data_IF_770912110417
#
_entry.id   IF_770912110417
#
_cell.length_a   1.000
_cell.length_b   1.000
_cell.length_c   1.000
_cell.angle_alpha   90.00
_cell.angle_beta   90.00
_cell.angle_gamma   90.00
#
_symmetry.space_group_name_H-M   'P 1'
#
loop_
_entity.id
_entity.type
_entity.pdbx_description
1 polymer ?
#
# COMPACT_ATOMS: atom_id res chain seq x y z
N UNK A 1 -31.85 -4.86 13.00
CA UNK A 1 -30.22 -5.87 13.20
C UNK A 1 -29.69 -5.10 12.77
N UNK A 2 -28.54 -5.18 13.76
CA UNK A 2 -27.25 -4.11 13.75
C UNK A 2 -26.84 -4.31 12.38
N UNK A 3 -25.48 -2.87 11.26
CA UNK A 3 -24.99 -3.61 10.93
C UNK A 3 -23.63 -4.33 10.97
N UNK A 4 -23.38 -4.77 9.72
CA UNK A 4 -22.12 -5.78 10.22
C UNK A 4 -20.65 -4.70 10.99
N UNK A 5 -20.78 -4.05 10.57
CA UNK A 5 -19.77 -2.65 10.66
C UNK A 5 -20.61 -1.65 12.03
N UNK A 6 -20.35 -1.84 12.93
CA UNK A 6 -20.63 -0.98 13.60
C UNK A 6 -19.47 -0.56 14.72
N UNK A 7 -19.91 0.78 15.97
CA UNK A 7 -18.79 1.15 16.78
C UNK A 7 -18.03 0.07 17.35
N UNK A 8 -18.49 -0.95 18.10
CA UNK A 8 -17.86 -2.28 18.84
C UNK A 8 -18.15 -3.16 17.97
N UNK A 9 -17.68 -3.00 16.84
CA UNK A 9 -17.23 -4.13 15.89
C UNK A 9 -15.49 -4.63 16.62
N UNK A 10 -15.78 -6.02 16.59
CA UNK A 10 -14.63 -6.91 17.48
C UNK A 10 -14.26 -6.05 18.85
N UNK A 11 -15.22 -5.70 19.20
CA UNK A 11 -14.70 -5.37 21.00
C UNK A 11 -15.82 -5.75 21.91
N UNK A 12 -15.62 -7.39 22.50
CA UNK A 12 -16.68 -7.94 23.25
C UNK A 12 -16.54 -7.48 24.79
N UNK A 13 -15.96 -6.25 25.19
CA UNK A 13 -16.23 -6.57 26.63
C UNK A 13 -16.49 -5.05 26.86
N UNK A 14 -16.67 -4.21 28.15
CA UNK A 14 -16.43 -2.59 28.16
C UNK A 14 -15.12 -2.21 28.05
N UNK A 15 -13.91 -3.29 28.80
CA UNK A 15 -12.87 -2.41 28.76
C UNK A 15 -12.11 -2.86 27.61
N UNK A 16 -12.30 -3.30 26.49
CA UNK A 16 -12.20 -3.09 24.85
C UNK A 16 -12.59 -2.01 24.91
N UNK A 17 -13.81 -1.87 24.94
CA UNK A 17 -14.58 -0.86 24.32
C UNK A 17 -13.66 0.66 24.97
N UNK A 18 -13.55 1.02 26.28
CA UNK A 18 -13.30 2.32 26.82
C UNK A 18 -11.55 2.42 26.16
N UNK A 19 -11.18 1.41 26.06
CA UNK A 19 -9.50 1.20 25.97
C UNK A 19 -9.25 1.55 23.99
N UNK A 20 -10.19 0.95 23.42
CA UNK A 20 -10.48 1.20 21.84
C UNK A 20 -10.98 3.29 22.14
N UNK A 21 -12.29 3.55 22.56
CA UNK A 21 -12.62 4.66 21.86
C UNK A 21 -12.10 6.04 22.89
N UNK A 22 -11.72 5.64 23.93
CA UNK A 22 -10.82 6.59 24.83
C UNK A 22 -9.53 6.89 24.48
N UNK A 23 -8.80 6.19 24.00
CA UNK A 23 -7.51 5.80 23.87
C UNK A 23 -6.84 5.28 22.47
N UNK A 24 -7.30 4.63 21.60
CA UNK A 24 -6.85 4.02 20.43
C UNK A 24 -7.50 4.70 19.17
N UNK A 25 -8.51 5.07 19.29
CA UNK A 25 -9.42 5.62 17.86
C UNK A 25 -9.15 6.93 18.03
N UNK A 26 -8.83 7.84 19.15
CA UNK A 26 -8.33 9.32 18.61
C UNK A 26 -7.01 9.51 18.25
N UNK A 27 -6.18 8.70 18.27
CA UNK A 27 -4.78 8.58 17.68
C UNK A 27 -4.64 9.09 16.35
N UNK A 28 -3.65 9.66 15.43
CA UNK A 28 -3.89 9.35 14.13
C UNK A 28 -2.74 8.09 13.61
N UNK A 29 -2.82 8.11 12.61
CA UNK A 29 -2.25 7.11 12.14
C UNK A 29 -0.75 6.94 11.40
N UNK A 30 0.25 5.94 11.77
CA UNK A 30 1.56 6.33 11.16
C UNK A 30 1.42 4.71 10.87
N UNK A 31 1.88 5.07 9.21
CA UNK A 31 1.68 3.75 8.20
C UNK A 31 3.47 3.50 7.66
N UNK A 32 4.36 2.95 8.95
CA UNK A 32 5.79 3.23 8.76
C UNK A 32 5.86 1.91 7.85
N UNK A 33 5.26 1.62 6.71
CA UNK A 33 5.58 0.42 5.73
C UNK A 33 4.56 0.13 5.15
N UNK A 34 4.53 0.84 3.77
CA UNK A 34 3.83 0.34 2.83
C UNK A 34 4.49 0.18 1.81
N UNK A 35 3.29 0.49 0.48
CA UNK A 35 3.62 -0.10 -0.84
C UNK A 35 2.63 0.86 -1.79
N UNK A 36 2.23 2.26 -0.93
CA UNK A 36 1.72 3.26 -1.75
C UNK A 36 2.48 3.47 -2.95
N UNK A 37 2.18 3.87 -3.87
CA UNK A 37 2.67 4.45 -5.06
C UNK A 37 2.65 5.92 -4.67
N UNK A 38 4.32 6.78 -4.47
CA UNK A 38 4.59 7.93 -3.98
C UNK A 38 4.26 8.86 -4.74
N UNK A 39 3.95 8.53 -6.48
CA UNK A 39 3.67 8.81 -8.03
C UNK A 39 1.45 8.96 -7.31
N UNK A 40 1.42 8.24 -6.77
CA UNK A 40 -0.08 8.72 -6.86
C UNK A 40 -0.29 9.97 -5.77
N UNK A 41 0.51 9.79 -4.31
CA UNK A 41 -0.10 10.48 -3.73
C UNK A 41 0.98 11.86 -4.43
N UNK A 42 1.39 12.13 -5.04
CA UNK A 42 2.61 13.34 -5.79
C UNK A 42 1.68 13.94 -6.90
N UNK A 43 0.93 13.18 -7.72
CA UNK A 43 -0.36 13.58 -8.21
C UNK A 43 -1.59 13.43 -8.08
N UNK A 44 -1.52 13.40 -6.85
CA UNK A 44 -3.36 13.30 -6.07
C UNK A 44 -4.23 12.91 -6.79
N UNK A 45 -3.55 11.28 -7.45
CA UNK A 45 -4.49 10.79 -8.30
C UNK A 45 -5.84 10.79 -7.87
N UNK A 46 -6.85 10.82 -8.66
CA UNK A 46 -7.94 10.62 -9.16
C UNK A 46 -8.39 9.71 -9.87
N UNK A 47 -8.96 8.66 -9.31
CA UNK A 47 -9.72 6.98 -9.83
C UNK A 47 -10.96 7.76 -10.61
N UNK A 48 -11.64 7.00 -11.83
CA UNK A 48 -12.81 7.38 -11.82
C UNK A 48 -13.90 6.62 -11.62
N UNK A 49 -13.67 5.65 -11.30
CA UNK A 49 -14.70 4.97 -10.06
C UNK A 49 -14.21 4.12 -8.71
N UNK A 50 -15.20 3.09 -8.39
CA UNK A 50 -14.67 2.57 -7.20
C UNK A 50 -13.71 1.30 -7.49
N UNK A 51 -14.16 0.66 -8.74
CA UNK A 51 -13.35 -0.61 -9.18
C UNK A 51 -11.80 -0.39 -9.60
N UNK A 52 -11.17 1.04 -10.29
CA UNK A 52 -9.96 1.51 -10.15
C UNK A 52 -9.42 1.41 -9.04
N UNK A 53 -9.99 2.23 -7.73
CA UNK A 53 -9.57 2.87 -6.70
C UNK A 53 -9.64 0.93 -5.51
N UNK A 54 -10.52 0.44 -5.71
CA UNK A 54 -10.78 -1.02 -5.09
C UNK A 54 -9.97 -2.17 -5.68
N UNK A 55 -10.11 -2.42 -6.56
CA UNK A 55 -9.69 -3.39 -7.75
C UNK A 55 -8.18 -3.38 -8.20
N UNK A 56 -7.34 -2.19 -8.31
CA UNK A 56 -5.99 -2.19 -8.82
C UNK A 56 -5.32 -2.50 -7.98
N UNK A 57 -5.52 -3.13 -6.68
CA UNK A 57 -4.65 -3.57 -5.45
C UNK A 57 -5.54 -3.61 -4.26
N UNK A 58 -5.31 -3.97 -3.09
CA UNK A 58 -3.50 -5.23 -3.44
C UNK A 58 -4.05 -6.86 -4.49
N UNK A 59 -3.29 -7.61 -4.40
CA UNK A 59 -3.42 -9.22 -4.91
C UNK A 59 -4.59 -10.05 -4.49
N UNK A 60 -4.78 -9.41 -2.91
CA UNK A 60 -6.30 -10.34 -2.24
C UNK A 60 -7.23 -10.31 -2.92
N UNK A 61 -7.87 -9.80 -3.62
CA UNK A 61 -9.09 -9.22 -3.68
C UNK A 61 -9.21 -10.49 -5.71
N UNK A 62 -7.99 -10.10 -6.39
CA UNK A 62 -7.74 -11.02 -7.18
C UNK A 62 -7.65 -12.61 -7.10
N UNK A 63 -6.91 -13.08 -6.30
CA UNK A 63 -6.80 -14.17 -5.40
C UNK A 63 -8.35 -15.28 -4.76
N UNK A 64 -8.97 -13.88 -4.59
CA UNK A 64 -10.35 -14.52 -4.03
C UNK A 64 -10.92 -14.06 -5.43
N UNK A 65 -11.19 -13.61 -6.23
CA UNK A 65 -11.62 -14.31 -7.63
C UNK A 65 -11.51 -15.38 -8.63
N UNK A 66 -10.55 -15.82 -8.55
CA UNK A 66 -9.68 -16.85 -9.32
C UNK A 66 -9.73 -18.31 -8.34
N UNK A 67 -9.90 -18.10 -7.09
CA UNK A 67 -10.48 -19.27 -5.92
C UNK A 67 -11.89 -19.40 -6.25
N UNK A 68 -12.98 -18.14 -6.57
CA UNK A 68 -14.24 -18.40 -7.11
C UNK A 68 -14.62 -18.57 -8.51
N UNK A 69 -13.39 -18.97 -9.26
CA UNK A 69 -14.06 -19.61 -10.51
C UNK A 69 -14.34 -18.50 -11.22
N UNK A 70 -13.80 -17.35 -11.00
CA UNK A 70 -13.95 -15.97 -12.04
C UNK A 70 -12.93 -15.98 -13.17
N UNK A 71 -13.07 -15.78 -14.69
CA UNK A 71 -12.55 -15.74 -15.68
C UNK A 71 -11.73 -14.54 -15.59
N UNK A 72 -9.79 -14.74 -15.71
CA UNK A 72 -9.03 -13.79 -15.75
C UNK A 72 -9.25 -12.65 -16.36
N UNK A 73 -10.14 -12.41 -17.85
CA UNK A 73 -10.56 -11.13 -18.14
C UNK A 73 -11.04 -10.48 -17.05
N UNK A 74 -11.82 -10.82 -16.17
CA UNK A 74 -12.85 -10.11 -15.19
C UNK A 74 -12.52 -10.01 -14.22
N UNK A 75 -10.82 -10.30 -13.92
CA UNK A 75 -9.57 -9.69 -13.08
C UNK A 75 -8.75 -9.25 -13.45
N UNK A 76 -7.24 -9.45 -13.60
CA UNK A 76 -6.34 -8.56 -14.54
C UNK A 76 -7.04 -8.37 -16.52
N UNK A 77 -7.32 -8.90 -17.03
CA UNK A 77 -7.96 -8.18 -18.28
C UNK A 77 -8.39 -7.26 -18.84
N UNK A 78 -9.34 -7.13 -19.87
CA UNK A 78 -9.66 -6.22 -20.78
C UNK A 78 -11.03 -6.16 -20.20
N UNK A 79 -11.92 -6.21 -19.42
CA UNK A 79 -13.12 -6.27 -19.30
C UNK A 79 -13.13 -4.88 -18.30
N UNK A 80 -14.59 -4.12 -18.85
CA UNK A 80 -14.74 -2.88 -18.34
C UNK A 80 -14.73 -2.74 -16.94
N UNK A 81 -14.78 -1.86 -16.12
CA UNK A 81 -14.44 -2.29 -14.36
C UNK A 81 -15.81 -2.23 -13.91
N UNK A 82 -16.83 -1.72 -14.43
CA UNK A 82 -18.22 -2.41 -13.87
C UNK A 82 -18.49 -3.54 -14.16
N UNK A 83 -18.18 -4.34 -14.83
CA UNK A 83 -17.88 -5.77 -15.11
C UNK A 83 -17.10 -6.55 -13.85
N UNK A 84 -16.29 -5.90 -14.09
CA UNK A 84 -14.94 -6.69 -13.01
C UNK A 84 -15.59 -6.25 -11.29
N UNK A 85 -15.49 -5.27 -10.94
CA UNK A 85 -16.56 -5.06 -9.74
C UNK A 85 -17.82 -5.80 -9.92
N UNK A 86 -18.90 -5.83 -10.37
CA UNK A 86 -19.96 -6.91 -9.89
C UNK A 86 -19.48 -8.01 -10.08
N UNK A 87 -18.55 -8.86 -10.71
CA UNK A 87 -18.09 -9.96 -10.71
C UNK A 87 -17.34 -9.98 -8.89
N UNK A 88 -16.64 -9.09 -8.70
CA UNK A 88 -15.84 -9.00 -7.19
C UNK A 88 -17.04 -8.93 -6.06
N UNK A 89 -18.03 -7.88 -6.52
CA UNK A 89 -19.35 -8.08 -5.31
C UNK A 89 -20.12 -9.38 -5.32
N UNK A 90 -20.43 -10.01 -6.59
CA UNK A 90 -20.63 -11.00 -6.43
C UNK A 90 -20.50 -12.44 -5.65
N UNK A 91 -18.56 -12.19 -5.67
CA UNK A 91 -17.96 -13.39 -4.74
C UNK A 91 -17.78 -12.93 -3.38
N UNK A 92 -18.34 -11.73 -3.01
CA UNK A 92 -17.68 -11.13 -1.48
C UNK A 92 -18.55 -12.00 -0.98
N UNK A 93 -19.96 -12.55 -0.76
CA UNK A 93 -20.44 -13.02 -0.28
C UNK A 93 -20.40 -14.77 0.49
N UNK A 94 -19.25 -15.26 -0.79
CA UNK A 94 -18.38 -16.27 -0.43
C UNK A 94 -17.49 -16.80 0.23
N UNK A 95 -17.02 -14.96 0.56
CA UNK A 95 -15.66 -14.90 1.59
C UNK A 95 -15.97 -14.41 3.19
N UNK A 96 -17.32 -15.04 3.58
CA UNK A 96 -17.85 -15.23 5.28
C UNK A 96 -16.25 -15.79 5.78
N UNK A 97 -16.11 -15.49 7.07
CA UNK A 97 -15.02 -15.49 7.45
C UNK A 97 -13.15 -15.29 6.99
N UNK A 98 -13.32 -15.14 5.71
CA UNK A 98 -11.83 -14.33 5.27
C UNK A 98 -11.94 -13.03 5.92
N UNK A 99 -10.56 -11.96 5.77
CA UNK A 99 -10.68 -11.49 6.45
C UNK A 99 -10.86 -10.14 5.21
N UNK A 100 -10.50 -10.00 4.06
CA UNK A 100 -11.69 -9.76 2.90
C UNK A 100 -12.79 -8.65 3.19
N UNK A 101 -14.09 -9.92 3.81
CA UNK A 101 -15.38 -9.58 3.79
C UNK A 101 -15.29 -8.42 5.05
N UNK A 102 -14.14 -8.40 6.23
CA UNK A 102 -14.10 -7.43 7.43
C UNK A 102 -14.12 -6.12 6.36
N UNK A 103 -12.28 -5.91 6.05
CA UNK A 103 -12.03 -5.32 4.96
C UNK A 103 -12.83 -4.27 4.37
N UNK A 104 -13.60 -4.87 2.97
CA UNK A 104 -14.53 -4.55 2.58
C UNK A 104 -15.35 -3.93 3.23
N UNK A 105 -16.10 -3.68 4.08
CA UNK A 105 -17.46 -3.20 4.86
C UNK A 105 -16.90 -2.50 5.75
N UNK A 106 -15.57 -2.48 6.47
CA UNK A 106 -14.62 -1.35 6.76
C UNK A 106 -14.42 -0.36 6.07
N UNK A 107 -14.00 -0.71 4.66
CA UNK A 107 -13.66 0.47 3.80
C UNK A 107 -14.80 1.33 3.15
N UNK A 108 -16.05 0.30 3.17
CA UNK A 108 -17.56 1.08 2.75
C UNK A 108 -17.94 1.67 4.05
N UNK A 109 -17.64 1.34 5.37
CA UNK A 109 -18.31 1.99 6.26
C UNK A 109 -17.79 3.63 6.28
N UNK A 110 -16.09 3.81 6.71
CA UNK A 110 -15.24 4.16 7.08
C UNK A 110 -14.94 5.90 5.91
N UNK A 111 -15.15 5.41 4.64
CA UNK A 111 -14.72 6.13 3.76
C UNK A 111 -15.94 6.62 2.89
N UNK A 112 -17.21 5.98 2.99
CA UNK A 112 -18.49 5.86 2.15
C UNK A 112 -19.50 6.32 2.83
N UNK A 113 -19.82 5.86 4.58
CA UNK A 113 -20.60 5.95 4.91
C UNK A 113 -21.48 5.14 4.58
N UNK A 114 -21.48 3.66 4.12
CA UNK A 114 -22.11 2.75 3.55
C UNK A 114 -21.90 1.38 4.53
N UNK A 115 -23.31 1.52 5.10
CA UNK A 115 -23.25 -0.46 6.07
C UNK A 115 -23.92 -1.16 5.84
N UNK A 116 -24.70 -0.81 4.68
CA UNK A 116 -25.08 -2.54 3.80
C UNK A 116 -24.12 -3.22 3.59
N UNK A 117 -24.42 -4.81 3.37
CA UNK A 117 -23.56 -5.74 2.95
C UNK A 117 -23.42 -5.90 1.17
N UNK A 118 -22.42 -5.91 0.66
CA UNK A 118 -21.95 -5.88 -0.86
C UNK A 118 -22.00 -7.45 -0.92
N UNK A 119 -22.80 -7.37 -2.01
CA UNK A 119 -23.39 -8.46 -2.71
C UNK A 119 -24.05 -7.93 -4.26
N UNK A 120 -24.34 -9.43 -5.14
CA UNK A 120 -24.77 -9.27 -6.91
C UNK A 120 -25.57 -8.32 -6.77
N UNK A 121 -26.20 -7.69 -5.75
CA UNK A 121 -26.95 -6.05 -6.35
C UNK A 121 -26.29 -5.16 -6.64
N UNK A 122 -26.74 -4.70 -7.72
CA UNK A 122 -25.34 -3.77 -8.36
C UNK A 122 -25.73 -2.41 -7.04
N UNK A 123 -24.93 -2.45 -6.78
CA UNK A 123 -24.01 -0.53 -6.03
C UNK A 123 -24.65 0.42 -6.80
N UNK A 124 -25.73 1.44 -6.35
CA UNK A 124 -25.79 2.48 -7.25
C UNK A 124 -25.63 3.64 -5.98
N UNK A 125 -24.35 4.74 -6.77
CA UNK A 125 -24.57 5.93 -5.95
C UNK A 125 -23.14 5.74 -5.46
N UNK A 126 -22.29 4.89 -5.26
CA UNK A 126 -21.27 4.95 -4.53
C UNK A 126 -19.88 5.32 -6.04
N UNK A 127 -19.21 6.37 -5.48
CA UNK A 127 -18.19 7.06 -6.12
C UNK A 127 -17.07 6.31 -5.48
N UNK A 128 -15.63 6.61 -6.55
CA UNK A 128 -14.06 6.91 -5.85
C UNK A 128 -13.98 7.99 -4.55
N UNK A 129 -14.72 9.01 -4.49
CA UNK A 129 -14.26 9.47 -3.60
C UNK A 129 -14.87 9.39 -2.12
N UNK A 130 -14.12 9.45 -1.16
CA UNK A 130 -14.87 9.84 0.17
C UNK A 130 -16.32 10.34 0.64
N UNK A 131 -17.08 10.04 1.12
CA UNK A 131 -18.41 10.72 1.53
C UNK A 131 -18.22 11.94 1.94
N UNK A 132 -17.15 11.70 3.34
CA UNK A 132 -16.76 13.43 3.93
C UNK A 132 -15.24 14.20 3.09
N UNK A 133 -15.43 13.98 2.48
CA UNK A 133 -14.34 14.89 1.11
C UNK A 133 -14.76 16.24 1.16
N UNK A 134 -13.87 16.58 1.39
CA UNK A 134 -13.91 18.45 1.09
C UNK A 134 -14.33 18.85 -0.72
N UNK A 135 -13.68 17.74 -1.30
CA UNK A 135 -13.84 18.05 -2.82
C UNK A 135 -14.10 16.48 -4.08
N UNK A 136 -14.64 16.95 -4.44
CA UNK A 136 -14.69 15.87 -5.78
C UNK A 136 -13.31 15.92 -6.59
N UNK A 137 -12.68 16.55 -6.51
CA UNK A 137 -11.33 16.63 -7.42
C UNK A 137 -10.10 15.71 -7.07
N UNK A 138 -9.85 15.94 -5.77
CA UNK A 138 -8.56 15.29 -5.59
C UNK A 138 -8.99 13.79 -4.59
N UNK A 139 -8.58 12.79 -4.91
CA UNK A 139 -8.98 11.28 -4.09
C UNK A 139 -7.86 10.73 -3.15
N UNK A 140 -6.08 10.75 -3.40
CA UNK A 140 -5.76 10.36 -2.82
C UNK A 140 -4.89 10.31 -1.61
N UNK A 141 -4.95 11.93 -1.83
CA UNK A 141 -4.83 12.58 -0.72
C UNK A 141 -5.64 13.00 0.63
N UNK A 142 -7.44 13.09 0.02
CA UNK A 142 -8.56 12.74 1.28
C UNK A 142 -8.30 12.10 1.71
N UNK A 143 -8.27 10.62 1.22
CA UNK A 143 -8.27 9.05 1.48
C UNK A 143 -7.27 9.06 3.06
N UNK A 144 -5.99 9.40 2.71
CA UNK A 144 -5.19 9.71 3.61
C UNK A 144 -5.46 11.01 5.09
N UNK A 145 -6.21 11.87 4.30
CA UNK A 145 -6.54 12.64 5.36
C UNK A 145 -7.80 12.39 6.23
N UNK A 146 -9.05 11.43 5.67
CA UNK A 146 -10.07 11.23 5.98
C UNK A 146 -9.99 9.98 7.42
N UNK A 147 -8.47 9.72 7.06
CA UNK A 147 -8.29 8.80 8.30
C UNK A 147 -7.42 9.54 9.30
N UNK A 148 -6.54 10.52 9.41
CA UNK A 148 -6.00 11.24 9.84
C UNK A 148 -4.09 10.44 9.66
N UNK A 149 -4.09 9.94 8.47
CA UNK A 149 -2.45 9.45 8.44
C UNK A 149 -1.85 11.29 8.74
N UNK A 150 -0.78 10.98 9.43
CA UNK A 150 0.21 11.35 9.73
C UNK A 150 2.13 11.55 9.25
N UNK A 151 2.20 10.27 8.93
CA UNK A 151 2.88 9.21 8.33
C UNK A 151 2.67 8.03 7.33
N UNK A 152 3.48 8.35 6.11
CA UNK A 152 3.44 6.95 5.53
C UNK A 152 4.85 6.60 4.89
N UNK A 153 5.21 5.76 5.32
CA UNK A 153 6.69 5.34 4.41
C UNK A 153 6.69 4.11 3.70
N UNK A 154 6.93 4.71 2.78
CA UNK A 154 6.62 4.02 0.87
C UNK A 154 8.18 2.89 1.48
N UNK A 155 8.34 2.09 0.67
CA UNK A 155 9.30 1.27 -0.38
C UNK A 155 9.49 1.36 -1.66
N UNK A 156 11.01 1.99 -1.47
CA UNK A 156 11.51 2.37 -2.30
C UNK A 156 12.71 1.67 -2.86
N UNK A 157 13.42 1.49 -4.00
CA UNK A 157 14.96 0.97 -4.39
C UNK A 157 16.25 1.81 -4.47
N UNK A 158 16.81 1.63 -4.13
CA UNK A 158 18.16 2.15 -3.90
C UNK A 158 18.07 3.05 -5.20
N UNK A 159 17.95 2.84 -6.20
CA UNK A 159 18.19 2.94 -7.74
C UNK A 159 16.83 3.98 -8.04
N UNK A 160 16.22 4.37 -6.82
CA UNK A 160 15.22 5.25 -7.66
C UNK A 160 15.38 6.71 -6.89
N UNK A 161 15.02 8.13 -7.28
CA UNK A 161 15.40 9.17 -7.38
C UNK A 161 14.29 10.06 -6.48
N UNK A 162 13.94 8.83 -5.63
CA UNK A 162 12.32 9.81 -5.09
C UNK A 162 12.12 11.28 -5.24
N UNK A 163 11.87 11.53 -6.40
CA UNK A 163 11.78 12.70 -6.87
C UNK A 163 10.11 13.27 -6.65
N UNK A 164 9.20 12.36 -6.28
CA UNK A 164 7.88 12.15 -5.54
C UNK A 164 7.50 12.60 -3.99
N UNK A 165 8.51 11.66 -3.36
CA UNK A 165 8.83 12.30 -2.37
C UNK A 165 9.13 14.28 -1.93
N UNK A 166 10.01 13.97 -2.55
CA UNK A 166 10.71 15.78 -2.88
C UNK A 166 9.72 16.67 -3.64
N UNK A 167 8.52 16.18 -4.24
CA UNK A 167 7.92 17.13 -4.42
C UNK A 167 6.34 17.03 -3.15
N UNK A 168 6.06 16.07 -2.87
CA UNK A 168 5.09 15.66 -2.09
C UNK A 168 6.01 16.97 -0.82
N UNK A 169 6.85 16.62 -0.30
CA UNK A 169 7.60 17.32 0.51
C UNK A 169 7.52 19.09 0.68
N UNK A 170 7.67 19.36 -0.53
CA UNK A 170 8.08 20.74 -1.33
C UNK A 170 6.47 20.78 -1.31
N UNK A 171 5.49 20.82 -1.53
CA UNK A 171 4.43 20.95 -1.35
C UNK A 171 3.47 21.48 -0.57
N UNK A 172 4.04 21.06 0.84
CA UNK A 172 3.81 21.20 2.27
C UNK A 172 2.56 20.57 2.66
N UNK A 173 2.98 18.67 1.87
CA UNK A 173 1.44 18.27 2.41
C UNK A 173 1.27 17.84 3.73
N UNK A 174 0.80 17.93 4.33
CA UNK A 174 0.63 17.56 6.10
C UNK A 174 0.39 16.02 6.19
N UNK A 175 0.50 15.16 5.84
CA UNK A 175 1.22 13.66 5.80
C UNK A 175 2.31 13.77 5.22
N UNK A 176 3.19 13.23 6.14
CA UNK A 176 4.75 13.02 5.63
C UNK A 176 4.58 11.73 4.78
N UNK A 177 5.34 11.91 3.66
CA UNK A 177 5.78 10.60 3.21
C UNK A 177 7.16 10.47 2.54
N UNK A 178 7.63 9.40 3.59
CA UNK A 178 8.62 9.64 3.63
C UNK A 178 8.85 7.93 3.17
N UNK A 179 11.09 8.01 2.39
CA UNK A 179 11.00 6.44 1.85
C UNK A 179 11.98 5.55 2.78
N UNK A 180 11.20 4.32 2.55
CA UNK A 180 12.01 3.12 3.02
C UNK A 180 13.31 2.69 2.19
N UNK A 181 14.31 2.35 2.89
CA UNK A 181 15.61 1.62 1.92
C UNK A 181 15.36 0.06 1.86
N UNK A 182 14.75 -0.18 0.59
CA UNK A 182 15.14 -1.61 0.42
C UNK A 182 15.39 -1.93 -0.76
N UNK A 183 16.66 -2.55 -0.77
CA UNK A 183 18.12 -2.68 -1.51
C UNK A 183 18.04 -4.26 -2.43
N UNK A 184 16.36 -4.95 -2.10
CA UNK A 184 16.69 -6.27 -2.79
C UNK A 184 17.21 -6.69 -4.12
N UNK A 185 17.26 -6.08 -5.40
CA UNK A 185 17.77 -5.74 -6.53
C UNK A 185 19.41 -6.04 -6.68
N UNK A 186 19.92 -5.23 -5.01
CA UNK A 186 21.26 -4.90 -4.56
C UNK A 186 21.75 -6.51 -4.96
N UNK A 187 21.43 -7.87 -4.22
CA UNK A 187 21.28 -8.93 -4.07
C UNK A 187 20.71 -10.36 -4.91
N UNK A 188 19.95 -9.67 -5.69
CA UNK A 188 19.28 -10.39 -7.31
C UNK A 188 20.38 -10.96 -8.13
N UNK A 189 21.45 -11.58 -8.32
CA UNK A 189 22.10 -11.53 -9.08
C UNK A 189 22.26 -12.93 -10.16
N UNK A 190 20.87 -13.13 -9.94
CA UNK A 190 20.14 -14.72 -10.42
C UNK A 190 20.43 -14.57 -11.96
N UNK A 191 19.92 -13.27 -12.56
CA UNK A 191 19.49 -12.72 -13.64
C UNK A 191 20.92 -11.73 -14.05
N UNK A 192 21.38 -11.90 -14.84
CA UNK A 192 22.87 -11.22 -15.27
C UNK A 192 22.58 -10.08 -15.88
N UNK A 193 21.17 -10.01 -17.01
CA UNK A 193 21.05 -8.81 -17.69
C UNK A 193 20.22 -7.53 -16.65
N UNK A 194 19.00 -8.41 -16.03
CA UNK A 194 18.48 -7.45 -15.07
C UNK A 194 19.00 -6.57 -13.79
N UNK A 195 20.31 -7.83 -13.54
CA UNK A 195 21.39 -6.99 -12.65
C UNK A 195 22.13 -5.59 -13.04
N UNK A 196 22.67 -6.06 -14.17
CA UNK A 196 23.77 -5.40 -14.80
C UNK A 196 22.80 -4.01 -15.59
N UNK A 197 21.72 -4.08 -15.71
CA UNK A 197 20.80 -2.52 -16.06
C UNK A 197 20.56 -2.37 -14.74
N UNK A 198 20.16 -2.64 -13.17
CA UNK A 198 20.13 -2.49 -12.37
C UNK A 198 21.39 -1.68 -11.79
N UNK A 199 22.70 -1.99 -12.30
CA UNK A 199 23.92 -1.63 -11.67
C UNK A 199 24.50 -0.42 -12.28
N UNK A 200 24.08 0.03 -13.95
CA UNK A 200 24.43 0.86 -14.31
C UNK A 200 23.05 2.03 -13.53
N UNK A 201 22.22 1.87 -13.69
CA UNK A 201 21.24 3.21 -12.91
C UNK A 201 21.47 3.16 -11.50
N UNK A 202 21.62 2.44 -10.57
CA UNK A 202 22.44 3.01 -9.67
C UNK A 202 23.77 3.62 -9.90
N UNK A 203 24.47 3.23 -10.35
CA UNK A 203 25.70 4.08 -10.75
C UNK A 203 25.82 5.34 -11.32
N UNK A 204 24.71 5.31 -12.28
CA UNK A 204 24.33 6.71 -12.73
C UNK A 204 23.89 7.77 -11.69
N UNK A 205 22.82 6.86 -10.41
CA UNK A 205 21.87 8.03 -9.74
C UNK A 205 23.60 8.20 -8.38
N UNK A 206 23.99 7.37 -8.50
CA UNK A 206 24.90 7.34 -6.99
C UNK A 206 26.43 8.09 -7.65
N UNK A 207 26.86 8.57 -9.07
CA UNK A 207 27.68 9.36 -9.79
C UNK A 207 29.09 8.35 -9.50
N UNK A 208 28.94 6.69 -9.35
CA UNK A 208 29.85 5.91 -9.58
C UNK A 208 30.28 4.79 -10.28
N UNK A 209 31.06 4.86 -11.26
CA UNK A 209 31.08 3.11 -11.89
C UNK A 209 31.24 2.22 -11.30
N UNK A 210 30.47 1.58 -11.24
CA UNK A 210 30.96 -0.01 -10.36
C UNK A 210 31.21 -1.01 -11.56
N UNK A 211 32.43 -1.12 -11.26
CA UNK A 211 33.30 -2.21 -11.49
C UNK A 211 33.81 -3.20 -10.61
N UNK A 212 33.46 -3.05 -9.46
CA UNK A 212 33.52 -4.20 -8.39
C UNK A 212 32.86 -4.19 -7.03
N UNK A 213 32.78 -5.25 -6.35
CA UNK A 213 31.97 -5.06 -4.86
C UNK A 213 32.46 -3.97 -4.06
N UNK A 214 33.43 -3.19 -4.32
CA UNK A 214 33.66 -2.48 -3.25
C UNK A 214 32.88 -1.45 -3.99
N UNK A 215 33.14 -1.04 -5.45
CA UNK A 215 32.34 0.20 -6.10
C UNK A 215 31.22 0.24 -5.57
N UNK A 216 30.00 -1.15 -5.76
CA UNK A 216 28.91 -1.35 -5.57
C UNK A 216 28.34 -0.42 -4.26
N UNK A 217 29.21 -1.14 -3.12
CA UNK A 217 29.22 -0.66 -1.02
C UNK A 217 29.62 0.68 -1.56
N UNK A 218 30.60 1.61 -2.44
CA UNK A 218 30.04 2.75 -2.54
C UNK A 218 28.98 3.36 -2.70
N UNK A 219 28.79 2.78 -4.05
CA UNK A 219 27.46 3.44 -4.57
C UNK A 219 26.32 3.42 -3.75
N UNK A 220 25.89 2.08 -3.34
CA UNK A 220 24.97 2.11 -2.49
C UNK A 220 25.13 2.99 -0.70
N UNK A 221 26.39 3.63 -0.20
CA UNK A 221 26.36 4.37 0.87
C UNK A 221 26.07 5.55 0.16
N UNK A 222 26.42 6.20 -1.10
CA UNK A 222 25.91 7.70 -1.60
C UNK A 222 24.70 7.25 -2.05
N UNK A 223 24.07 6.37 -2.04
CA UNK A 223 22.11 6.62 -2.17
C UNK A 223 21.68 5.92 -0.63
N UNK A 224 22.18 5.44 0.12
CA UNK A 224 21.80 5.65 1.39
C UNK A 224 21.92 7.10 2.31
N UNK A 225 22.79 7.58 2.04
CA UNK A 225 22.68 8.95 2.64
C UNK A 225 21.89 9.96 1.96
N UNK A 226 21.63 9.50 0.60
CA UNK A 226 20.40 10.26 -0.26
C UNK A 226 19.18 10.34 0.99
N UNK A 227 18.82 8.80 1.17
CA UNK A 227 18.05 8.21 1.33
C UNK A 227 17.28 9.39 2.79
N UNK A 228 18.57 9.15 3.56
CA UNK A 228 18.57 9.72 4.84
C UNK A 228 18.39 11.71 4.90
N UNK A 229 18.88 12.13 3.63
CA UNK A 229 18.56 13.84 3.59
C UNK A 229 16.79 13.69 3.18
N UNK A 230 16.19 12.78 2.13
CA UNK A 230 15.29 12.71 2.16
C UNK A 230 14.06 12.25 3.25
N UNK A 231 14.75 11.85 4.48
CA UNK A 231 13.91 11.58 5.76
C UNK A 231 13.82 9.78 6.18
N UNK A 232 14.62 9.56 5.24
CA UNK A 232 14.50 7.79 5.19
C UNK A 232 15.25 7.45 6.77
N UNK A 233 14.37 6.60 7.60
CA UNK A 233 14.86 5.91 8.82
C UNK A 233 14.46 4.57 9.12
N UNK A 234 14.15 3.71 8.07
CA UNK A 234 13.75 2.59 8.19
C UNK A 234 13.98 1.82 6.58
N UNK A 235 14.60 0.66 6.88
CA UNK A 235 15.02 -0.68 5.93
C UNK A 235 14.27 -1.51 5.85
N UNK A 236 14.05 -1.75 4.57
CA UNK A 236 13.05 -3.49 4.27
C UNK A 236 13.96 -4.08 3.50
N UNK A 237 13.73 -5.42 3.64
CA UNK A 237 14.61 -6.37 2.77
C UNK A 237 13.37 -8.02 2.89
N UNK A 238 13.13 -8.03 1.73
CA UNK A 238 12.76 -9.17 0.97
C UNK A 238 13.26 -10.49 1.12
N UNK A 239 13.47 -11.35 1.89
CA UNK A 239 14.43 -12.40 2.06
C UNK A 239 13.90 -13.83 1.73
N UNK A 240 13.46 -14.19 0.56
CA UNK A 240 13.18 -15.33 0.34
C UNK A 240 13.56 -16.50 0.80
N UNK A 241 15.07 -16.47 1.08
CA UNK A 241 15.87 -17.15 1.57
C UNK A 241 16.77 -16.82 2.23
N UNK A 242 16.77 -17.01 3.83
CA UNK A 242 17.24 -16.79 4.67
C UNK A 242 18.54 -17.89 4.92
N UNK A 243 19.85 -17.50 4.72
CA UNK A 243 21.08 -18.17 5.28
C UNK A 243 21.78 -17.73 6.60
N UNK A 244 21.32 -18.64 7.54
CA UNK A 244 21.65 -18.38 9.19
C UNK A 244 23.63 -18.78 8.87
N UNK A 245 24.04 -18.37 9.27
CA UNK A 245 25.15 -18.67 10.04
C UNK A 245 25.00 -19.03 11.28
N UNK A 246 25.27 -20.47 11.18
CA UNK A 246 25.05 -21.22 12.54
C UNK A 246 25.92 -20.97 13.22
N UNK A 247 25.97 -20.01 14.09
CA UNK A 247 26.91 -19.58 14.99
C UNK A 247 26.57 -21.23 15.86
N UNK A 248 27.94 -21.64 16.54
CA UNK A 248 27.85 -23.41 17.70
C UNK A 248 27.77 -21.96 18.73
N UNK A 249 26.82 -23.39 19.56
CA UNK A 249 26.59 -22.50 21.11
C UNK A 249 27.62 -22.92 21.51
N UNK A 250 28.61 -22.20 22.29
CA UNK A 250 29.18 -22.20 22.97
C UNK A 250 28.91 -23.44 24.11
N UNK A 251 30.45 -24.18 24.38
CA UNK A 251 30.23 -25.17 25.48
C UNK A 251 30.66 -24.89 26.62
#
# INVERSE_FOLDING_TARGET
>A
MEPLIHDDFLLGTDSARALYEEYARPLPLIDYHTHLSPQEIAGDRRWENLAQLWLGGDHYKWRALRWNGVPERLVTGDAPDREKFNAFASTLPRLLRNPLHHWCHLELARYFDYYGLLGPTPLRGLGPTPRKSSTTASVARECLRSMRVQVVCTTDDPADDLAYHKKVKDEGFACKVLPTWRPDKAMAIENPEAYNAYLAKLGELANVEISSFAKLIEALKVRHNFFHEMGCRLSDRGLECFWPKIIPRPE
#
